data_IF_577390795338
#
_entry.id   IF_577390795338
#
_cell.length_a   1.000
_cell.length_b   1.000
_cell.length_c   1.000
_cell.angle_alpha   90.00
_cell.angle_beta   90.00
_cell.angle_gamma   90.00
#
_symmetry.space_group_name_H-M   'P 1'
#
loop_
_entity.id
_entity.type
_entity.pdbx_description
1 polymer ?
#
# COMPACT_ATOMS: atom_id res chain seq x y z
N UNK A 1 23.12 -11.66 14.77
CA UNK A 1 23.00 -12.50 14.37
C UNK A 1 22.86 -13.03 12.88
N UNK A 2 24.33 -12.92 12.66
CA UNK A 2 24.75 -13.07 11.42
C UNK A 2 25.48 -14.40 11.31
N UNK A 3 25.17 -15.49 10.69
CA UNK A 3 25.41 -16.89 10.68
C UNK A 3 26.26 -17.07 9.23
N UNK A 4 27.78 -16.96 9.96
CA UNK A 4 28.80 -17.40 9.06
C UNK A 4 28.94 -18.70 9.71
N UNK A 5 28.70 -19.81 8.29
CA UNK A 5 28.25 -20.84 8.18
C UNK A 5 29.29 -21.52 7.29
N UNK A 6 30.80 -21.82 7.17
CA UNK A 6 31.62 -23.07 6.99
C UNK A 6 32.30 -23.25 5.20
N UNK A 7 32.90 -22.38 4.69
CA UNK A 7 33.27 -22.53 3.38
C UNK A 7 34.49 -23.61 3.87
N UNK A 8 35.05 -24.78 4.96
CA UNK A 8 36.47 -25.03 4.77
C UNK A 8 36.69 -26.72 4.60
N UNK A 9 35.27 -27.43 4.02
CA UNK A 9 35.73 -28.90 4.01
C UNK A 9 35.65 -29.11 2.57
N UNK A 10 36.12 -28.24 1.52
CA UNK A 10 36.05 -28.65 0.48
C UNK A 10 37.69 -28.84 -0.37
N UNK A 11 37.97 -28.41 0.55
CA UNK A 11 40.06 -27.97 0.02
C UNK A 11 40.90 -29.75 -0.06
N UNK A 12 40.13 -30.12 0.83
CA UNK A 12 41.27 -31.73 1.31
C UNK A 12 40.90 -32.73 -0.12
N UNK A 13 39.40 -32.71 -0.19
CA UNK A 13 39.38 -33.63 -1.41
C UNK A 13 40.18 -33.38 -2.43
N UNK A 14 40.24 -32.11 -3.11
CA UNK A 14 41.07 -31.46 -4.33
C UNK A 14 42.07 -32.04 -4.37
N UNK A 15 42.63 -31.86 -3.35
CA UNK A 15 44.29 -32.16 -2.81
C UNK A 15 44.63 -33.53 -3.31
N UNK A 16 44.02 -34.48 -2.77
CA UNK A 16 44.21 -35.81 -2.96
C UNK A 16 44.23 -36.59 -4.24
N UNK A 17 43.16 -35.95 -5.31
CA UNK A 17 42.92 -35.96 -6.72
C UNK A 17 43.92 -35.44 -7.59
N UNK A 18 44.82 -34.76 -7.44
CA UNK A 18 46.41 -33.91 -8.08
C UNK A 18 47.36 -34.93 -7.23
N UNK A 19 47.51 -36.27 -7.16
CA UNK A 19 48.31 -36.95 -6.64
C UNK A 19 48.55 -38.09 -7.67
N UNK A 20 47.69 -38.75 -8.56
CA UNK A 20 47.80 -39.80 -9.46
C UNK A 20 48.69 -39.34 -10.39
N UNK A 21 49.89 -39.78 -10.86
CA UNK A 21 49.94 -40.09 -12.05
C UNK A 21 50.19 -39.19 -13.31
N UNK A 22 51.48 -38.03 -13.48
CA UNK A 22 51.92 -38.52 -14.62
C UNK A 22 53.45 -37.89 -14.76
N UNK A 23 54.69 -38.51 -14.14
CA UNK A 23 55.68 -38.26 -14.43
C UNK A 23 55.92 -38.70 -16.25
N UNK A 24 55.49 -37.83 -16.84
CA UNK A 24 56.24 -38.24 -18.18
C UNK A 24 57.20 -37.61 -18.22
N UNK A 25 58.61 -38.44 -18.85
CA UNK A 25 59.60 -37.60 -19.09
C UNK A 25 59.72 -36.69 -20.60
N UNK A 26 60.05 -35.86 -19.61
CA UNK A 26 60.65 -34.69 -20.86
C UNK A 26 61.26 -35.00 -21.86
N UNK A 27 60.40 -35.71 -22.98
CA UNK A 27 61.26 -35.58 -24.26
C UNK A 27 60.83 -34.67 -24.77
N UNK A 28 62.47 -33.74 -24.98
CA UNK A 28 62.38 -32.31 -25.60
C UNK A 28 62.09 -32.82 -26.97
N UNK A 29 60.52 -32.78 -27.47
CA UNK A 29 60.68 -33.07 -28.95
C UNK A 29 60.04 -31.67 -29.52
N UNK A 30 60.28 -30.69 -29.72
CA UNK A 30 60.10 -29.71 -30.07
C UNK A 30 58.47 -30.10 -30.77
N UNK A 31 57.38 -29.24 -30.64
CA UNK A 31 55.89 -29.50 -31.00
C UNK A 31 56.12 -29.59 -33.00
N UNK A 32 55.82 -30.60 -33.21
CA UNK A 32 56.13 -30.93 -34.93
C UNK A 32 54.90 -29.87 -35.27
N UNK A 33 54.98 -29.47 -36.59
CA UNK A 33 54.12 -28.82 -37.39
C UNK A 33 52.41 -29.62 -37.16
N UNK A 34 53.04 -30.75 -37.96
CA UNK A 34 51.17 -31.79 -38.13
C UNK A 34 50.82 -31.95 -36.49
N UNK A 35 51.53 -32.13 -35.73
CA UNK A 35 50.74 -32.71 -34.14
C UNK A 35 49.40 -30.87 -33.58
N UNK A 36 50.46 -29.83 -33.79
CA UNK A 36 49.67 -28.54 -34.23
C UNK A 36 48.53 -28.62 -34.63
N UNK A 37 48.63 -29.10 -35.86
CA UNK A 37 47.40 -28.93 -36.94
C UNK A 37 46.35 -29.96 -36.58
N UNK A 38 46.59 -31.10 -36.22
CA UNK A 38 45.60 -32.35 -35.65
C UNK A 38 44.86 -31.68 -34.36
N UNK A 39 45.51 -31.05 -33.34
CA UNK A 39 45.57 -30.37 -32.21
C UNK A 39 44.34 -29.24 -31.96
N UNK A 40 44.68 -28.15 -33.43
CA UNK A 40 43.82 -27.31 -33.45
C UNK A 40 42.53 -27.61 -34.87
N UNK A 41 42.34 -28.81 -35.25
CA UNK A 41 41.35 -29.72 -36.01
C UNK A 41 40.36 -29.92 -34.83
N UNK A 42 40.98 -31.11 -33.78
CA UNK A 42 39.87 -31.36 -33.32
C UNK A 42 39.40 -30.51 -32.28
N UNK A 43 40.10 -29.37 -32.09
CA UNK A 43 39.86 -28.26 -30.97
C UNK A 43 38.67 -27.29 -31.58
N UNK A 44 39.02 -27.20 -32.92
CA UNK A 44 37.54 -26.73 -33.79
C UNK A 44 36.35 -27.40 -34.04
N UNK A 45 36.57 -29.12 -34.35
CA UNK A 45 35.29 -29.55 -34.39
C UNK A 45 34.75 -29.39 -32.67
N UNK A 46 35.15 -29.78 -31.78
CA UNK A 46 34.88 -29.49 -30.17
C UNK A 46 34.01 -28.47 -30.48
N UNK A 47 34.53 -26.95 -30.84
CA UNK A 47 33.90 -26.03 -30.56
C UNK A 47 32.69 -25.93 -31.38
N UNK A 48 32.88 -25.84 -32.89
CA UNK A 48 31.45 -26.06 -33.48
C UNK A 48 30.39 -26.94 -33.28
N UNK A 49 30.62 -28.01 -32.46
CA UNK A 49 29.77 -28.80 -31.76
C UNK A 49 29.18 -28.54 -30.30
N UNK A 50 29.80 -27.47 -29.44
CA UNK A 50 29.29 -27.82 -27.73
C UNK A 50 28.67 -25.80 -28.22
N UNK A 51 28.81 -25.19 -29.43
CA UNK A 51 28.10 -23.50 -29.51
C UNK A 51 26.76 -23.58 -29.59
N UNK A 52 26.22 -24.37 -30.17
CA UNK A 52 24.71 -24.51 -30.01
C UNK A 52 23.91 -24.78 -28.77
N UNK A 53 24.45 -25.12 -27.88
CA UNK A 53 24.66 -25.58 -26.19
C UNK A 53 24.33 -24.21 -25.49
N UNK A 54 25.41 -24.22 -25.85
CA UNK A 54 25.94 -22.62 -25.07
C UNK A 54 24.92 -20.83 -25.49
N UNK A 55 24.69 -21.11 -26.72
CA UNK A 55 23.66 -19.95 -26.96
C UNK A 55 22.23 -20.27 -26.37
N UNK A 56 21.58 -21.94 -26.56
CA UNK A 56 20.37 -21.71 -25.76
C UNK A 56 21.05 -21.45 -24.55
N UNK A 57 22.01 -21.54 -23.46
CA UNK A 57 21.98 -21.39 -22.34
C UNK A 57 21.66 -19.86 -22.23
N UNK A 58 22.51 -18.92 -22.80
CA UNK A 58 22.25 -17.58 -22.76
C UNK A 58 20.87 -16.90 -23.16
N UNK A 59 20.24 -17.52 -24.15
CA UNK A 59 18.57 -17.59 -24.59
C UNK A 59 17.89 -17.76 -22.83
N UNK A 60 18.30 -18.62 -22.74
CA UNK A 60 17.41 -19.12 -21.00
C UNK A 60 17.82 -18.10 -20.23
N UNK A 61 18.80 -17.35 -20.16
CA UNK A 61 19.40 -16.76 -18.90
C UNK A 61 18.57 -15.40 -18.74
N UNK A 62 18.90 -14.75 -20.41
CA UNK A 62 17.88 -13.76 -20.82
C UNK A 62 16.59 -13.37 -20.70
N UNK A 63 15.93 -14.61 -20.37
CA UNK A 63 14.06 -15.08 -20.22
C UNK A 63 14.28 -15.16 -19.47
N UNK A 64 15.01 -15.18 -18.22
CA UNK A 64 14.78 -15.39 -17.07
C UNK A 64 15.05 -14.34 -15.77
N UNK A 65 16.08 -13.50 -16.37
CA UNK A 65 16.36 -11.80 -16.37
C UNK A 65 15.20 -10.94 -16.49
N UNK A 66 14.69 -11.48 -17.97
CA UNK A 66 13.37 -10.01 -18.13
C UNK A 66 12.73 -10.91 -17.19
N UNK A 67 11.95 -12.24 -16.99
CA UNK A 67 10.68 -12.33 -16.18
C UNK A 67 11.13 -11.64 -14.73
N UNK A 68 12.15 -12.09 -13.69
CA UNK A 68 12.96 -11.12 -13.17
C UNK A 68 12.19 -9.88 -12.98
N UNK A 69 13.08 -8.84 -14.11
CA UNK A 69 12.56 -7.59 -14.26
C UNK A 69 11.14 -6.91 -14.26
N UNK A 70 10.83 -7.92 -14.52
CA UNK A 70 8.84 -7.74 -14.65
C UNK A 70 8.67 -7.70 -13.59
N UNK A 71 8.86 -8.99 -13.23
CA UNK A 71 8.16 -8.77 -11.40
C UNK A 71 8.33 -8.16 -10.49
N UNK A 72 9.96 -7.55 -10.79
CA UNK A 72 10.40 -6.41 -9.70
C UNK A 72 9.16 -5.44 -10.23
N UNK A 73 9.12 -4.42 -11.32
CA UNK A 73 8.61 -4.12 -12.03
C UNK A 73 6.99 -3.78 -11.42
N UNK A 74 6.13 -5.00 -11.04
CA UNK A 74 4.94 -5.39 -10.88
C UNK A 74 4.97 -5.30 -9.13
N UNK A 75 5.92 -5.48 -8.63
CA UNK A 75 5.87 -5.34 -6.95
C UNK A 75 5.88 -3.57 -7.28
N UNK A 76 6.58 -2.86 -7.55
CA UNK A 76 6.70 -1.54 -7.95
C UNK A 76 5.31 -0.79 -8.08
N UNK A 77 4.62 -1.10 -8.79
CA UNK A 77 3.21 -0.89 -9.32
C UNK A 77 2.30 -1.36 -8.28
N UNK A 78 2.49 -2.18 -7.39
CA UNK A 78 1.90 -2.36 -6.10
C UNK A 78 2.34 -1.14 -5.25
N UNK A 79 3.37 -1.10 -4.92
CA UNK A 79 3.94 -0.20 -3.77
C UNK A 79 3.77 1.27 -4.23
N UNK A 80 3.61 1.75 -5.80
CA UNK A 80 3.07 2.70 -6.34
C UNK A 80 1.20 3.18 -6.33
N UNK A 81 0.94 2.01 -6.85
CA UNK A 81 -0.44 2.29 -6.74
C UNK A 81 -1.18 2.25 -5.10
N UNK A 82 -0.73 1.73 -4.09
CA UNK A 82 -0.62 1.34 -2.88
C UNK A 82 -0.46 3.29 -2.24
N UNK A 83 0.52 3.93 -2.36
CA UNK A 83 0.80 4.86 -1.96
C UNK A 83 0.08 5.97 -2.42
N UNK A 84 -0.01 6.39 -3.59
CA UNK A 84 -0.46 7.14 -4.82
C UNK A 84 -2.02 7.23 -5.29
N UNK A 85 -2.96 5.90 -4.87
CA UNK A 85 -4.16 5.63 -4.95
C UNK A 85 -4.47 5.34 -6.59
N UNK A 86 -3.37 5.87 -7.48
CA UNK A 86 -3.43 6.15 -8.97
C UNK A 86 -2.27 5.19 -9.34
N UNK A 87 -2.43 4.88 -10.59
CA UNK A 87 -1.34 4.29 -11.77
C UNK A 87 -0.75 5.53 -12.46
N UNK A 88 0.52 5.04 -12.35
CA UNK A 88 1.51 6.25 -13.09
C UNK A 88 0.69 6.48 -14.37
N UNK A 89 1.36 7.73 -15.36
CA UNK A 89 1.28 8.26 -16.28
C UNK A 89 1.67 7.22 -17.40
N UNK A 90 1.45 7.23 -18.61
CA UNK A 90 2.28 5.89 -19.76
C UNK A 90 3.00 7.34 -20.45
N UNK A 91 2.95 7.96 -19.83
CA UNK A 91 4.44 8.88 -20.41
C UNK A 91 5.58 8.52 -19.98
N UNK A 92 5.69 8.67 -18.99
CA UNK A 92 6.63 8.66 -17.60
C UNK A 92 6.63 7.63 -16.30
N UNK A 93 5.87 6.58 -16.67
CA UNK A 93 5.72 5.46 -15.87
C UNK A 93 7.47 4.97 -15.53
N UNK A 94 8.23 5.02 -16.12
CA UNK A 94 9.09 4.23 -15.83
C UNK A 94 10.29 5.03 -14.91
N UNK A 95 9.72 6.43 -15.08
CA UNK A 95 10.32 7.30 -14.23
C UNK A 95 9.66 7.60 -12.60
N UNK A 96 8.68 7.74 -12.79
CA UNK A 96 7.66 7.38 -11.70
C UNK A 96 8.08 6.21 -10.59
N UNK A 97 8.41 4.78 -11.33
CA UNK A 97 8.27 3.56 -10.70
C UNK A 97 10.23 3.60 -10.31
N UNK A 98 10.83 3.91 -10.56
CA UNK A 98 12.13 3.66 -10.41
C UNK A 98 11.85 4.18 -8.72
N UNK A 99 11.42 5.14 -8.49
CA UNK A 99 11.33 5.55 -7.07
C UNK A 99 11.09 4.48 -6.54
N UNK A 100 10.58 3.28 -6.71
CA UNK A 100 9.53 2.17 -5.85
C UNK A 100 10.18 0.56 -6.51
N UNK A 101 11.45 0.60 -7.02
CA UNK A 101 12.36 -0.55 -7.04
C UNK A 101 13.88 -0.04 -7.43
N UNK A 102 14.25 -0.97 -7.32
CA UNK A 102 16.12 -1.06 -7.47
C UNK A 102 16.24 -1.29 -8.71
N UNK A 103 15.31 -1.19 -9.75
CA UNK A 103 16.09 -1.30 -11.17
C UNK A 103 16.24 0.61 -11.58
N UNK A 104 16.92 0.85 -12.81
CA UNK A 104 17.09 2.21 -13.35
C UNK A 104 16.03 2.74 -13.82
N UNK A 105 15.33 3.48 -14.49
CA UNK A 105 14.47 4.43 -15.11
C UNK A 105 14.53 3.30 -16.52
N UNK A 106 15.68 3.52 -17.02
CA UNK A 106 16.16 2.74 -18.23
C UNK A 106 16.27 1.95 -18.26
N UNK A 107 16.20 0.75 -17.12
CA UNK A 107 16.03 -0.45 -16.96
C UNK A 107 14.58 -1.27 -16.81
N UNK A 108 13.43 0.00 -16.15
CA UNK A 108 12.41 -0.79 -16.42
C UNK A 108 12.16 0.18 -17.99
N UNK A 109 12.33 0.93 -18.43
CA UNK A 109 11.58 1.23 -19.78
C UNK A 109 12.81 -0.17 -21.02
N UNK A 110 13.82 -0.30 -20.86
CA UNK A 110 14.06 -1.57 -21.77
C UNK A 110 14.60 -2.79 -21.07
N UNK A 111 14.23 -3.85 -22.14
CA UNK A 111 14.36 -5.25 -21.95
C UNK A 111 15.57 -5.66 -21.88
N UNK A 112 15.56 -6.90 -21.49
CA UNK A 112 17.16 -7.97 -21.64
C UNK A 112 17.92 -7.91 -23.22
N UNK A 113 17.28 -7.43 -24.14
CA UNK A 113 17.47 -6.75 -25.58
C UNK A 113 17.64 -5.75 -26.15
N UNK A 114 17.29 -4.89 -25.16
CA UNK A 114 17.78 -3.66 -25.42
C UNK A 114 16.76 -2.79 -26.37
N UNK A 115 15.25 -3.42 -26.17
CA UNK A 115 13.76 -2.71 -26.39
C UNK A 115 13.41 -2.18 -25.55
N UNK A 116 12.22 -1.53 -25.82
CA UNK A 116 11.60 -0.68 -25.24
C UNK A 116 10.47 -1.33 -24.46
N UNK A 117 10.05 -1.62 -23.26
CA UNK A 117 8.53 -2.43 -23.06
C UNK A 117 7.26 -1.34 -23.45
N UNK A 118 6.21 -2.09 -23.81
CA UNK A 118 4.94 -0.89 -23.70
C UNK A 118 4.20 -1.17 -22.75
N UNK A 119 3.95 -0.03 -22.06
CA UNK A 119 3.12 0.41 -20.55
C UNK A 119 1.47 0.37 -21.55
N UNK A 120 0.92 -0.28 -20.87
CA UNK A 120 -0.48 0.12 -21.48
C UNK A 120 -1.33 -0.01 -20.06
N UNK A 121 -2.44 1.65 -19.88
CA UNK A 121 -3.09 1.69 -18.49
C UNK A 121 -4.49 1.94 -19.26
N UNK A 122 -5.14 1.38 -18.23
CA UNK A 122 -6.55 2.02 -18.29
C UNK A 122 -7.54 1.77 -16.72
N UNK A 123 -8.60 2.74 -17.08
CA UNK A 123 -9.47 2.57 -15.64
C UNK A 123 -10.89 2.37 -16.31
N UNK A 124 -11.50 1.79 -15.32
CA UNK A 124 -12.92 1.41 -15.01
C UNK A 124 -13.45 1.45 -14.39
N UNK A 125 -15.01 2.22 -14.25
CA UNK A 125 -15.72 2.63 -13.40
C UNK A 125 -16.63 1.54 -12.93
N UNK A 126 -16.19 0.49 -12.28
CA UNK A 126 -17.80 -0.59 -11.24
C UNK A 126 -18.25 0.09 -10.38
N UNK A 127 -19.62 -0.64 -10.19
CA UNK A 127 -20.16 -0.33 -8.76
C UNK A 127 -19.97 -1.01 -8.20
N UNK A 128 -19.35 -1.42 -6.78
CA UNK A 128 -19.05 -2.25 -5.81
C UNK A 128 -19.91 -1.78 -4.45
N UNK A 129 -20.81 -3.04 -4.43
CA UNK A 129 -21.87 -2.37 -3.24
C UNK A 129 -22.75 -1.43 -3.81
N UNK A 130 -22.92 -0.40 -2.95
CA UNK A 130 -23.65 0.84 -3.10
C UNK A 130 -23.00 2.31 -3.68
N UNK A 131 -21.42 2.01 -4.03
CA UNK A 131 -20.80 2.89 -4.51
C UNK A 131 -20.05 2.55 -5.88
N UNK A 132 -19.77 3.67 -6.85
CA UNK A 132 -19.02 3.99 -8.18
C UNK A 132 -17.96 3.91 -7.91
N UNK A 133 -16.66 2.95 -7.70
CA UNK A 133 -15.31 2.73 -7.69
C UNK A 133 -15.09 2.41 -8.93
N UNK A 134 -13.67 3.69 -9.25
CA UNK A 134 -12.82 3.23 -10.29
C UNK A 134 -11.62 2.06 -10.03
N UNK A 135 -11.78 1.41 -10.75
CA UNK A 135 -10.60 0.37 -10.73
C UNK A 135 -9.31 0.55 -11.96
N UNK A 136 -8.36 -0.09 -11.52
CA UNK A 136 -6.99 0.40 -12.42
C UNK A 136 -6.90 -1.23 -12.83
N UNK A 137 -6.37 -0.82 -14.55
CA UNK A 137 -5.49 -1.74 -14.97
C UNK A 137 -4.02 -1.24 -15.87
N UNK A 138 -3.00 -2.81 -15.53
CA UNK A 138 -2.16 -2.19 -16.72
C UNK A 138 -1.46 -3.64 -17.14
N UNK A 139 -0.90 -3.28 -18.35
CA UNK A 139 0.18 -4.45 -18.78
C UNK A 139 1.90 -3.77 -19.07
N UNK A 140 2.36 -4.53 -18.96
CA UNK A 140 4.02 -3.90 -18.98
C UNK A 140 4.16 -5.23 -20.25
N UNK A 141 4.86 -5.07 -21.60
CA UNK A 141 5.02 -6.00 -22.24
C UNK A 141 6.49 -5.73 -22.60
N UNK A 142 7.11 -6.85 -22.84
CA UNK A 142 8.65 -7.00 -23.42
C UNK A 142 8.52 -8.02 -24.88
N UNK A 143 8.96 -7.41 -25.99
CA UNK A 143 9.25 -7.68 -27.09
C UNK A 143 10.09 -9.19 -27.35
N UNK A 144 10.37 -9.84 -26.39
CA UNK A 144 11.30 -11.11 -26.71
C UNK A 144 12.28 -11.25 -27.49
N UNK A 145 12.82 -12.74 -27.25
CA UNK A 145 14.01 -12.72 -27.73
C UNK A 145 13.82 -12.11 -29.72
N UNK A 146 12.87 -12.25 -30.29
CA UNK A 146 11.98 -11.31 -31.32
C UNK A 146 12.53 -9.97 -32.10
N UNK A 147 12.38 -9.67 -30.40
CA UNK A 147 12.54 -7.88 -30.59
C UNK A 147 11.65 -6.78 -31.11
N UNK A 148 10.53 -7.97 -31.37
CA UNK A 148 9.22 -7.52 -31.92
C UNK A 148 8.07 -7.69 -31.26
N UNK A 149 7.39 -6.35 -30.16
CA UNK A 149 6.19 -6.75 -29.93
C UNK A 149 4.91 -7.15 -30.79
N UNK A 150 4.82 -8.72 -30.66
CA UNK A 150 3.75 -9.09 -31.83
C UNK A 150 2.37 -8.99 -30.62
N UNK A 151 2.59 -9.16 -29.61
CA UNK A 151 1.01 -8.76 -28.33
C UNK A 151 -0.01 -7.68 -29.24
N UNK A 152 -1.15 -7.85 -29.27
CA UNK A 152 -2.26 -6.68 -29.77
C UNK A 152 -1.90 -5.97 -28.01
N UNK A 153 -2.20 -4.15 -28.50
CA UNK A 153 -3.06 -3.53 -26.91
C UNK A 153 -4.24 -3.87 -27.00
N UNK A 154 -4.34 -3.62 -26.11
CA UNK A 154 -6.03 -3.66 -25.58
C UNK A 154 -6.55 -2.19 -25.00
N UNK A 155 -7.86 -1.70 -25.22
CA UNK A 155 -8.57 -0.95 -25.38
C UNK A 155 -9.38 -0.81 -24.15
N UNK A 156 -9.80 -1.61 -23.81
CA UNK A 156 -10.85 -2.32 -22.97
C UNK A 156 -10.55 -3.28 -21.73
N UNK A 157 -11.45 -3.33 -20.83
CA UNK A 157 -11.41 -4.46 -19.79
C UNK A 157 -11.74 -5.68 -20.52
N UNK A 158 -12.74 -6.21 -21.77
CA UNK A 158 -12.92 -7.38 -22.00
C UNK A 158 -11.46 -7.82 -22.94
N UNK A 159 -10.81 -6.51 -23.74
CA UNK A 159 -9.41 -6.63 -23.92
C UNK A 159 -8.24 -7.05 -23.08
N UNK A 160 -8.15 -6.53 -21.62
CA UNK A 160 -7.76 -6.62 -21.09
C UNK A 160 -7.41 -8.12 -19.95
N UNK A 161 -8.57 -8.56 -19.86
CA UNK A 161 -9.00 -10.37 -19.40
C UNK A 161 -8.39 -11.26 -20.19
N UNK A 162 -8.80 -11.07 -21.55
CA UNK A 162 -8.40 -11.74 -23.38
C UNK A 162 -6.85 -11.61 -23.59
N UNK A 163 -5.96 -10.45 -22.27
CA UNK A 163 -4.94 -10.10 -22.98
C UNK A 163 -3.90 -11.68 -22.80
N UNK A 164 -3.51 -11.90 -23.62
CA UNK A 164 -2.45 -13.23 -23.60
C UNK A 164 -1.26 -12.33 -24.27
N UNK A 165 0.30 -12.33 -24.02
CA UNK A 165 1.16 -12.73 -24.74
C UNK A 165 1.38 -13.32 -26.22
N UNK A 166 1.56 -13.05 -26.65
CA UNK A 166 1.70 -13.51 -28.30
C UNK A 166 3.54 -14.25 -28.62
N UNK A 167 3.49 -15.46 -29.41
CA UNK A 167 4.70 -15.49 -29.65
C UNK A 167 5.51 -16.05 -28.38
N UNK A 168 7.02 -15.17 -28.26
CA UNK A 168 7.87 -15.27 -27.81
C UNK A 168 7.66 -13.52 -26.39
N UNK A 169 6.80 -13.01 -26.89
CA UNK A 169 6.72 -11.98 -25.96
C UNK A 169 6.13 -12.26 -24.73
N UNK A 170 6.69 -11.48 -23.28
CA UNK A 170 6.86 -11.55 -21.94
C UNK A 170 6.11 -10.75 -21.39
N UNK A 171 4.65 -10.51 -20.86
CA UNK A 171 3.93 -9.29 -20.29
C UNK A 171 3.60 -10.07 -19.20
N UNK A 172 3.40 -9.22 -18.28
CA UNK A 172 2.51 -9.18 -16.83
C UNK A 172 1.63 -8.10 -16.94
N UNK A 173 0.80 -8.19 -15.86
CA UNK A 173 -1.02 -7.79 -15.76
C UNK A 173 -1.05 -7.21 -14.28
N UNK A 174 -0.98 -6.06 -14.10
CA UNK A 174 -1.72 -5.52 -12.83
C UNK A 174 -2.97 -5.06 -12.90
N UNK A 175 -3.46 -5.29 -11.70
CA UNK A 175 -4.98 -4.61 -11.13
C UNK A 175 -5.04 -4.34 -9.39
N UNK A 176 -5.61 -3.37 -9.21
CA UNK A 176 -5.52 -2.99 -8.03
C UNK A 176 -7.10 -2.98 -7.16
N UNK A 177 -7.55 -4.02 -7.76
CA UNK A 177 -8.59 -4.30 -7.56
C UNK A 177 -9.38 -4.97 -6.01
N UNK A 178 -8.06 -6.00 -5.92
CA UNK A 178 -8.09 -6.46 -4.19
C UNK A 178 -7.38 -5.85 -3.44
N UNK A 179 -6.79 -4.81 -4.04
CA UNK A 179 -5.95 -4.13 -3.06
C UNK A 179 -7.28 -2.83 -2.64
N UNK A 180 -7.92 -2.12 -3.16
CA UNK A 180 -8.80 -1.85 -2.81
C UNK A 180 -9.98 -2.46 -2.26
N UNK A 181 -10.42 -3.54 -2.90
CA UNK A 181 -11.16 -4.35 -1.63
C UNK A 181 -10.81 -4.77 -0.28
N UNK A 182 -9.68 -5.16 -0.29
CA UNK A 182 -9.20 -5.13 1.15
C UNK A 182 -9.07 -3.97 2.21
N UNK A 183 -8.54 -2.88 1.33
CA UNK A 183 -8.94 -1.43 1.65
C UNK A 183 -10.00 -1.20 2.15
N UNK A 184 -11.10 -1.26 1.64
CA UNK A 184 -12.34 -1.17 1.92
C UNK A 184 -12.96 -2.01 3.07
N UNK A 185 -12.63 -3.69 3.19
CA UNK A 185 -12.98 -4.49 4.50
C UNK A 185 -12.36 -3.75 5.74
N UNK A 186 -11.27 -3.61 5.64
CA UNK A 186 -10.64 -2.75 6.73
C UNK A 186 -11.47 -1.62 7.06
N UNK A 187 -11.73 -0.71 6.45
CA UNK A 187 -12.69 0.74 6.69
C UNK A 187 -13.63 -0.31 7.51
N UNK A 188 -14.81 -0.72 6.34
CA UNK A 188 -15.98 -1.57 7.53
C UNK A 188 -16.04 -2.23 9.13
N UNK A 189 -14.45 -2.88 8.69
CA UNK A 189 -13.99 -3.29 10.47
C UNK A 189 -13.93 -2.39 11.50
N UNK A 190 -13.25 -1.15 11.17
CA UNK A 190 -12.75 -0.20 11.97
C UNK A 190 -13.99 1.06 12.21
N UNK A 191 -15.65 0.59 11.15
CA UNK A 191 -16.48 1.45 11.73
C UNK A 191 -16.88 0.06 12.51
N UNK A 192 -17.79 -1.08 12.49
CA UNK A 192 -17.84 -1.71 13.39
C UNK A 192 -17.15 -1.37 14.81
N UNK A 193 -16.13 -1.70 15.10
CA UNK A 193 -15.58 -1.08 16.70
C UNK A 193 -15.81 -0.24 16.99
N UNK A 194 -15.80 0.95 15.96
CA UNK A 194 -15.97 2.02 16.46
C UNK A 194 -17.44 1.94 16.98
N UNK A 195 -18.34 1.30 16.30
CA UNK A 195 -20.03 1.14 16.56
C UNK A 195 -20.07 0.70 18.37
N UNK A 196 -19.30 -0.76 18.23
CA UNK A 196 -19.35 -1.58 19.20
C UNK A 196 -18.71 -0.30 20.45
N UNK A 197 -17.55 0.21 20.21
CA UNK A 197 -16.94 1.32 21.45
C UNK A 197 -17.79 2.20 21.91
N UNK A 198 -18.59 3.09 21.12
CA UNK A 198 -19.84 4.19 20.44
C UNK A 198 -21.39 3.56 22.02
N UNK A 199 -21.72 2.31 21.61
CA UNK A 199 -22.52 1.60 22.61
C UNK A 199 -21.74 1.46 23.77
N UNK A 200 -20.76 0.70 23.97
CA UNK A 200 -20.30 0.46 25.24
C UNK A 200 -20.30 1.58 26.04
N UNK A 201 -19.39 2.90 25.82
CA UNK A 201 -19.37 4.20 26.38
C UNK A 201 -21.31 4.56 26.80
N UNK A 202 -21.86 4.51 25.54
CA UNK A 202 -23.25 4.97 25.95
C UNK A 202 -24.10 3.90 27.30
N UNK A 203 -23.38 2.59 26.84
CA UNK A 203 -24.25 1.84 28.25
C UNK A 203 -23.84 2.15 29.88
N UNK A 204 -21.87 2.60 29.86
CA UNK A 204 -21.43 3.01 30.58
C UNK A 204 -21.99 4.55 31.49
N UNK A 205 -22.33 5.42 30.28
CA UNK A 205 -23.00 6.69 30.68
C UNK A 205 -24.60 6.39 31.26
N UNK A 206 -25.24 5.73 30.79
CA UNK A 206 -26.58 5.44 31.34
C UNK A 206 -26.80 4.73 32.52
N UNK A 207 -25.70 3.56 33.01
CA UNK A 207 -25.51 3.27 33.79
C UNK A 207 -25.23 4.27 35.45
N UNK A 208 -24.02 5.51 34.92
CA UNK A 208 -23.42 6.49 35.84
C UNK A 208 -24.99 7.54 35.61
N UNK A 209 -25.56 7.39 34.95
CA UNK A 209 -27.14 8.78 34.87
C UNK A 209 -27.87 7.63 36.12
N UNK A 210 -27.99 6.46 35.63
CA UNK A 210 -29.11 5.75 36.60
C UNK A 210 -28.60 5.47 38.24
N UNK A 211 -27.32 5.63 38.71
CA UNK A 211 -26.83 5.43 39.65
C UNK A 211 -26.57 6.94 40.04
N UNK A 212 -26.73 7.55 39.48
CA UNK A 212 -26.52 8.99 40.13
C UNK A 212 -28.04 9.48 40.11
N UNK A 213 -28.96 8.93 40.04
CA UNK A 213 -30.58 9.48 40.21
C UNK A 213 -31.17 10.30 39.31
N UNK A 214 -30.35 11.27 38.38
CA UNK A 214 -30.29 11.92 37.81
C UNK A 214 -31.80 11.82 37.08
N UNK A 215 -32.40 13.41 37.01
CA UNK A 215 -33.70 13.53 36.56
C UNK A 215 -33.61 13.54 35.04
N UNK A 216 -34.63 12.19 34.38
CA UNK A 216 -35.04 12.51 32.64
C UNK A 216 -33.78 11.76 32.19
N UNK A 217 -33.89 10.98 32.51
CA UNK A 217 -32.12 9.79 32.10
C UNK A 217 -32.78 9.07 30.74
N UNK A 218 -33.68 8.81 30.49
CA UNK A 218 -34.58 8.32 29.84
C UNK A 218 -34.53 8.84 28.44
N UNK A 219 -34.77 10.35 28.80
CA UNK A 219 -34.47 11.25 27.51
C UNK A 219 -33.60 11.63 26.57
N UNK A 220 -32.42 11.22 27.82
CA UNK A 220 -31.16 11.58 27.79
C UNK A 220 -30.21 10.55 26.51
N UNK A 221 -29.47 11.60 24.92
CA UNK A 221 -28.38 10.93 24.19
C UNK A 221 -26.93 10.92 24.85
N UNK A 222 -26.68 9.28 25.15
CA UNK A 222 -25.35 9.11 25.86
C UNK A 222 -24.03 9.07 25.00
N UNK A 223 -23.97 9.53 23.51
CA UNK A 223 -23.07 9.98 22.84
C UNK A 223 -22.40 11.00 23.40
N UNK A 224 -20.65 10.70 23.36
CA UNK A 224 -19.85 11.77 23.43
C UNK A 224 -20.19 13.11 22.83
N UNK A 225 -20.19 14.14 23.66
CA UNK A 225 -20.11 15.47 22.96
C UNK A 225 -19.14 16.02 22.29
N UNK A 226 -19.51 16.29 20.70
CA UNK A 226 -17.80 16.88 19.94
C UNK A 226 -17.57 17.75 20.98
N UNK A 227 -16.42 18.61 20.46
CA UNK A 227 -14.96 19.33 21.29
C UNK A 227 -15.55 20.95 20.73
N UNK A 228 -16.75 21.16 19.77
CA UNK A 228 -16.90 22.06 19.12
C UNK A 228 -17.95 23.08 19.86
N UNK A 229 -18.54 22.40 19.93
CA UNK A 229 -19.96 22.99 20.45
C UNK A 229 -20.41 22.59 22.08
N UNK A 230 -20.01 23.74 22.45
CA UNK A 230 -20.33 24.42 23.89
C UNK A 230 -22.14 24.87 24.24
N UNK A 231 -22.61 23.71 23.29
CA UNK A 231 -23.97 23.73 23.59
C UNK A 231 -24.50 23.08 25.05
N UNK A 232 -24.79 23.57 26.06
CA UNK A 232 -24.78 23.48 27.42
C UNK A 232 -25.64 21.83 27.20
N UNK A 233 -25.16 20.90 27.93
CA UNK A 233 -25.85 19.69 28.21
C UNK A 233 -27.19 19.15 28.09
N UNK A 234 -27.81 20.28 27.97
CA UNK A 234 -29.39 20.15 27.89
C UNK A 234 -30.06 20.43 26.72
N UNK A 235 -28.89 20.80 25.32
CA UNK A 235 -29.54 21.53 24.18
C UNK A 235 -28.95 20.51 23.03
N UNK A 236 -28.09 19.31 23.43
CA UNK A 236 -28.14 18.22 22.42
C UNK A 236 -29.03 17.55 21.76
N UNK A 237 -29.62 17.54 22.48
CA UNK A 237 -31.34 16.72 22.44
C UNK A 237 -31.84 17.35 21.35
N UNK A 238 -32.02 18.79 21.94
CA UNK A 238 -32.97 19.52 21.12
C UNK A 238 -32.71 19.70 19.75
N UNK A 239 -31.07 19.85 19.26
CA UNK A 239 -30.05 20.28 18.43
C UNK A 239 -30.90 19.37 17.56
N UNK A 240 -30.01 17.80 17.59
CA UNK A 240 -30.81 16.18 17.04
C UNK A 240 -32.67 16.34 16.65
N UNK A 241 -32.92 16.69 17.74
CA UNK A 241 -34.65 16.63 17.19
C UNK A 241 -34.97 17.64 16.05
N UNK A 242 -34.23 19.15 15.77
CA UNK A 242 -34.28 19.96 14.89
C UNK A 242 -33.78 19.59 13.68
N UNK A 243 -32.42 18.44 13.79
CA UNK A 243 -31.83 18.15 12.40
C UNK A 243 -32.56 17.32 12.00
N UNK A 244 -33.00 16.08 12.62
CA UNK A 244 -34.22 15.16 12.25
C UNK A 244 -34.83 15.50 11.76
N UNK A 245 -35.78 16.74 12.04
CA UNK A 245 -37.03 16.89 10.97
C UNK A 245 -37.10 17.99 10.00
N UNK A 246 -35.15 18.36 10.25
CA UNK A 246 -35.26 19.20 8.69
C UNK A 246 -34.58 18.10 7.68
N UNK A 247 -34.24 17.04 8.52
CA UNK A 247 -33.50 15.79 7.38
C UNK A 247 -34.57 14.99 6.67
N UNK A 248 -35.74 14.51 7.56
CA UNK A 248 -36.85 14.06 7.39
C UNK A 248 -38.16 14.81 6.06
N UNK A 249 -37.78 16.53 6.43
CA UNK A 249 -38.79 17.22 5.67
C UNK A 249 -37.98 17.44 4.38
N UNK A 250 -36.55 17.68 4.04
CA UNK A 250 -35.31 18.07 2.99
C UNK A 250 -35.17 17.09 2.28
N UNK A 251 -34.42 17.37 1.36
CA UNK A 251 -33.26 17.03 0.19
C UNK A 251 -31.82 17.43 0.97
N UNK A 252 -31.38 15.96 1.25
CA UNK A 252 -29.60 16.37 1.67
C UNK A 252 -29.07 16.82 0.90
N UNK A 253 -28.81 17.89 0.29
CA UNK A 253 -27.81 17.53 -0.70
C UNK A 253 -26.50 17.74 -0.08
N UNK A 254 -26.05 16.10 -1.15
CA UNK A 254 -24.77 15.73 -0.30
C UNK A 254 -23.55 17.05 -0.93
N UNK A 255 -22.74 17.49 0.28
CA UNK A 255 -21.72 18.67 -0.25
C UNK A 255 -21.35 20.00 1.03
N UNK A 256 -23.24 19.71 1.83
CA UNK A 256 -22.82 20.90 2.37
C UNK A 256 -22.29 19.93 3.92
N UNK A 257 -20.95 21.51 4.56
CA UNK A 257 -20.05 20.99 5.85
C UNK A 257 -21.38 20.42 6.63
N UNK A 258 -22.42 22.00 6.89
CA UNK A 258 -23.60 21.31 8.00
C UNK A 258 -24.97 20.78 7.60
N UNK A 259 -24.93 19.61 6.73
CA UNK A 259 -25.84 18.76 6.14
C UNK A 259 -24.92 17.47 6.91
N UNK A 260 -23.43 17.51 6.67
CA UNK A 260 -22.81 16.71 7.28
C UNK A 260 -22.59 16.72 8.78
N UNK A 261 -22.25 17.63 9.56
CA UNK A 261 -22.35 18.07 10.97
C UNK A 261 -24.21 17.43 11.46
N UNK A 262 -25.32 17.23 10.46
CA UNK A 262 -26.51 17.21 11.27
C UNK A 262 -26.72 15.79 10.96
N UNK A 263 -25.89 15.18 9.66
CA UNK A 263 -25.33 13.36 10.00
C UNK A 263 -24.85 13.11 10.96
N UNK A 264 -23.83 13.51 11.41
CA UNK A 264 -22.71 12.83 12.64
C UNK A 264 -23.75 13.41 14.20
N UNK A 265 -24.37 14.63 14.33
CA UNK A 265 -25.36 14.96 15.25
C UNK A 265 -26.62 13.79 15.28
N UNK A 266 -27.06 13.03 14.07
CA UNK A 266 -28.20 11.87 14.29
C UNK A 266 -27.63 10.72 14.71
N UNK A 267 -26.16 10.28 14.11
CA UNK A 267 -25.48 9.39 13.93
C UNK A 267 -24.79 9.24 16.02
N UNK A 268 -24.90 10.47 16.39
CA UNK A 268 -24.09 10.44 18.07
C UNK A 268 -22.69 10.78 17.73
N UNK A 269 -22.41 10.87 16.70
CA UNK A 269 -20.88 11.09 16.21
C UNK A 269 -20.39 12.67 16.44
N UNK A 270 -19.27 13.18 17.00
CA UNK A 270 -18.98 14.39 17.25
C UNK A 270 -18.84 14.53 15.64
N UNK A 271 -19.41 15.80 15.68
CA UNK A 271 -19.43 16.92 14.73
C UNK A 271 -18.12 17.27 13.89
N UNK A 272 -17.06 17.09 14.80
CA UNK A 272 -15.52 17.40 14.31
C UNK A 272 -15.03 16.28 13.11
N UNK A 273 -15.81 15.57 13.31
CA UNK A 273 -15.57 14.02 12.27
C UNK A 273 -16.21 14.76 11.20
N UNK A 274 -16.74 15.57 10.60
CA UNK A 274 -17.58 15.98 9.37
C UNK A 274 -16.55 16.34 8.73
N UNK A 275 -15.60 17.07 9.30
CA UNK A 275 -14.52 18.09 8.20
C UNK A 275 -13.59 16.87 7.87
N UNK A 276 -13.02 15.82 8.93
CA UNK A 276 -12.07 14.69 8.07
C UNK A 276 -13.08 13.83 6.62
N UNK A 277 -14.24 13.98 6.36
CA UNK A 277 -15.04 12.73 5.90
C UNK A 277 -15.15 13.58 4.41
N UNK A 278 -15.10 14.70 4.30
CA UNK A 278 -15.28 16.57 2.94
C UNK A 278 -13.93 16.47 2.92
N UNK A 279 -12.66 16.07 3.80
CA UNK A 279 -11.65 16.44 2.96
C UNK A 279 -11.15 16.32 1.78
N UNK A 280 -10.82 17.00 0.55
CA UNK A 280 -10.40 16.59 -0.55
C UNK A 280 -9.26 15.86 -0.51
N UNK A 281 -9.34 14.46 -1.88
CA UNK A 281 -8.58 13.40 -2.00
C UNK A 281 -6.96 13.67 -2.01
N UNK A 282 -6.80 14.97 -2.07
CA UNK A 282 -5.26 15.24 -2.30
C UNK A 282 -4.71 15.30 -0.74
N UNK A 283 -5.41 15.27 0.54
CA UNK A 283 -4.83 15.01 1.99
C UNK A 283 -5.73 14.28 2.69
N UNK A 284 -5.40 12.65 2.68
CA UNK A 284 -6.50 12.12 3.30
C UNK A 284 -6.15 12.32 4.91
N UNK A 285 -6.77 13.21 5.54
CA UNK A 285 -6.55 13.12 7.01
C UNK A 285 -7.00 11.69 7.50
N UNK A 286 -6.38 10.97 8.25
CA UNK A 286 -7.05 9.91 9.15
C UNK A 286 -7.63 10.05 10.00
N UNK A 287 -8.91 9.22 10.00
CA UNK A 287 -9.43 9.26 11.15
C UNK A 287 -9.14 9.08 12.37
N UNK A 288 -9.04 9.95 13.03
CA UNK A 288 -8.15 10.06 14.31
C UNK A 288 -9.25 9.38 15.67
N UNK A 289 -9.34 8.56 15.63
CA UNK A 289 -10.25 8.81 17.04
C UNK A 289 -9.21 8.29 18.35
N UNK A 290 -9.22 9.26 18.86
CA UNK A 290 -8.90 9.95 20.11
C UNK A 290 -9.08 9.47 21.37
N UNK A 291 -8.51 7.96 21.06
CA UNK A 291 -8.30 7.18 22.35
C UNK A 291 -7.92 7.35 23.70
N UNK A 292 -7.26 8.94 23.03
CA UNK A 292 -5.90 9.83 24.03
C UNK A 292 -6.09 10.92 23.52
N UNK A 293 -6.66 12.04 24.01
CA UNK A 293 -6.83 13.33 23.64
C UNK A 293 -5.36 13.90 23.77
N UNK A 294 -5.08 14.64 22.61
CA UNK A 294 -3.87 15.59 22.58
C UNK A 294 -3.88 16.26 23.71
N UNK A 295 -2.35 16.67 23.92
CA UNK A 295 -2.00 17.83 25.00
C UNK A 295 -2.88 19.02 24.17
N UNK A 296 -3.82 19.62 24.48
CA UNK A 296 -4.17 20.80 24.04
C UNK A 296 -4.00 22.29 24.79
N UNK A 297 -3.38 22.93 24.13
CA UNK A 297 -2.73 24.34 25.04
C UNK A 297 -4.05 25.55 24.78
N UNK A 298 -4.54 25.38 26.02
CA UNK A 298 -5.60 26.55 26.23
C UNK A 298 -5.51 27.73 26.39
N UNK A 299 -5.74 28.64 25.70
CA UNK A 299 -4.98 30.19 25.54
C UNK A 299 -6.05 31.07 26.83
N UNK A 300 -5.97 31.34 28.08
CA UNK A 300 -6.81 31.99 28.76
C UNK A 300 -7.03 33.44 28.21
N UNK A 301 -8.34 34.31 27.86
CA UNK A 301 -8.15 35.94 27.86
C UNK A 301 -9.27 36.09 29.29
N UNK A 302 -8.72 37.29 29.70
CA UNK A 302 -9.55 38.34 30.73
C UNK A 302 -10.31 38.98 30.12
N UNK A 303 -11.76 39.53 30.60
CA UNK A 303 -12.23 41.08 30.80
C UNK A 303 -13.23 41.12 31.75
N UNK A 304 -12.73 42.19 31.98
CA UNK A 304 -13.80 43.08 33.31
C UNK A 304 -15.20 43.15 32.69
N UNK A 305 -16.09 43.06 33.51
CA UNK A 305 -17.51 43.39 33.39
C UNK A 305 -17.80 43.66 34.37
N UNK A 306 -18.57 44.65 34.33
CA UNK A 306 -19.59 45.48 35.94
C UNK A 306 -18.42 45.03 37.04
N UNK A 307 -16.99 45.23 37.36
CA UNK A 307 -15.85 45.01 38.26
C UNK A 307 -15.63 43.82 38.71
N UNK A 308 -16.48 42.69 37.99
CA UNK A 308 -15.69 41.49 38.43
C UNK A 308 -14.75 40.86 36.91
N UNK A 309 -13.76 40.27 37.16
CA UNK A 309 -12.88 39.34 35.78
C UNK A 309 -13.31 38.33 35.69
N UNK A 310 -13.92 38.33 34.26
CA UNK A 310 -14.16 36.84 33.84
C UNK A 310 -13.55 36.26 32.90
N UNK A 311 -12.68 34.81 33.11
CA UNK A 311 -11.74 34.23 32.35
C UNK A 311 -12.49 33.40 31.16
N UNK A 312 -12.07 33.43 30.11
CA UNK A 312 -12.53 32.82 29.08
C UNK A 312 -12.00 32.22 28.54
N UNK A 313 -11.96 31.38 27.59
CA UNK A 313 -10.84 30.56 26.28
C UNK A 313 -10.85 31.32 25.32
N UNK A 314 -9.85 32.11 24.78
CA UNK A 314 -9.51 32.57 23.58
C UNK A 314 -9.38 31.96 22.24
N UNK A 315 -8.58 31.10 22.11
CA UNK A 315 -7.97 29.90 21.52
C UNK A 315 -7.70 28.47 22.10
N UNK A 316 -8.10 27.30 21.47
CA UNK A 316 -7.41 26.38 21.42
C UNK A 316 -6.55 25.51 20.39
N UNK A 317 -5.52 25.39 20.24
CA UNK A 317 -4.68 24.89 19.35
C UNK A 317 -3.87 23.41 19.54
N UNK A 318 -4.17 22.77 18.28
CA UNK A 318 -3.74 20.79 18.42
C UNK A 318 -1.98 21.31 18.15
N UNK A 319 -1.55 20.72 19.07
CA UNK A 319 0.46 20.48 18.74
C UNK A 319 0.45 19.59 17.67
N UNK A 320 0.76 19.73 16.76
CA UNK A 320 0.96 18.93 15.56
C UNK A 320 2.11 18.05 15.90
N UNK A 321 1.73 16.63 15.61
CA UNK A 321 2.82 15.41 16.07
C UNK A 321 4.23 15.63 15.66
N UNK A 322 5.59 15.31 16.19
CA UNK A 322 6.45 14.67 15.90
C UNK A 322 7.38 13.48 17.16
N UNK A 323 6.91 13.41 18.41
CA UNK A 323 7.05 13.08 19.51
C UNK A 323 6.46 12.33 20.68
N UNK A 324 5.37 11.47 20.16
CA UNK A 324 4.78 10.33 21.15
C UNK A 324 5.13 9.35 20.77
N UNK A 325 5.81 8.41 21.69
CA UNK A 325 6.68 6.73 20.83
C UNK A 325 4.98 5.93 21.17
N UNK A 326 4.79 4.87 19.96
CA UNK A 326 3.88 3.90 19.88
C UNK A 326 3.32 3.59 20.84
N UNK A 327 2.15 3.45 21.29
CA UNK A 327 1.15 2.74 22.71
C UNK A 327 1.35 1.25 22.13
N UNK A 328 2.38 1.03 23.39
CA UNK A 328 2.49 -0.58 23.43
C UNK A 328 1.84 -1.03 24.63
N UNK A 329 0.59 -2.20 24.21
CA UNK A 329 -0.83 -2.56 25.22
C UNK A 329 0.11 -3.06 26.49
N UNK A 330 0.00 -3.35 27.24
CA UNK A 330 0.48 -3.54 28.77
C UNK A 330 0.08 -5.42 28.47
N UNK A 331 0.73 -5.82 28.61
CA UNK A 331 1.33 -7.73 28.18
C UNK A 331 0.47 -8.29 29.45
N UNK A 332 -1.44 -8.24 29.45
CA UNK A 332 -1.83 -9.30 30.50
C UNK A 332 -1.43 -10.51 30.44
N UNK A 333 -0.62 -10.85 31.57
CA UNK A 333 -0.06 -12.01 31.52
C UNK A 333 -1.55 -12.88 32.35
N UNK A 334 -1.74 -13.99 31.69
CA UNK A 334 -2.64 -15.18 31.80
C UNK A 334 -2.60 -15.89 32.83
N UNK A 335 -2.31 -15.54 34.38
CA UNK A 335 -2.20 -16.28 35.45
C UNK A 335 -2.53 -15.44 36.51
N UNK A 336 -4.01 -16.08 36.79
CA UNK A 336 -4.96 -16.36 38.05
C UNK A 336 -5.96 -15.95 37.89
N UNK A 337 -6.63 -17.15 37.44
CA UNK A 337 -7.87 -17.49 37.94
C UNK A 337 -8.09 -18.66 37.84
N UNK A 338 -7.59 -19.60 38.52
CA UNK A 338 -8.57 -20.76 39.48
C UNK A 338 -9.21 -20.58 40.78
#
# INVERSE_FOLDING_TARGET
MLNHINSENNQDAVIMAIKISTSHPQLKHGFTLPEVILIVAVMAIMTTMAFPDIVSFFRRQSIEQERLALREIQKAMYAYANDNLVLPDANNWYEELAAYTNLSPQGILKDSWNQDRVYTVASHAKVYREGTVEFFYATVVSGGEGRQIETAEWNDLDGYVSFQAAGDDIAIRFTDQEMKQKRYDETITRMERIIAALDRYAQAQYNNAVLSNEVNYDTKVFYPPSNVDVVPANGYGASVVADTNAIVGGTVNGGDVDSMKGLMRLLGLPEDHCCSALSPASEPEAFHYAANPQRQEIQWSEREEGGRRIRYISSVRCLGGSNMPPFVPPKISLSRLC
#
